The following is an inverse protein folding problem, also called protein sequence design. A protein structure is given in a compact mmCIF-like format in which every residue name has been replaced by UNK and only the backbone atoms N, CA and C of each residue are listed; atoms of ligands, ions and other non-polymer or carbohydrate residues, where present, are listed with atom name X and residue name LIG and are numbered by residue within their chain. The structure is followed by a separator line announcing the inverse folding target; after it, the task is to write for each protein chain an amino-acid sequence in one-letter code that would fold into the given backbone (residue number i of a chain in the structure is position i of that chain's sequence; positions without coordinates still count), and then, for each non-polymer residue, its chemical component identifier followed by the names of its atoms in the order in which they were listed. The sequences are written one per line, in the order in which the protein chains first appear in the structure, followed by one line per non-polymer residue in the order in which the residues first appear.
data_IF_695525576350
#
_entry.id   IF_695525576350
#
_cell.length_a   1.000
_cell.length_b   1.000
_cell.length_c   1.000
_cell.angle_alpha   90.00
_cell.angle_beta   90.00
_cell.angle_gamma   90.00
#
_symmetry.space_group_name_H-M   'P 1'
#
loop_
_entity.id
_entity.type
_entity.pdbx_description
1 polymer ?
#
# COMPACT_ATOMS: atom_id res chain seq x y z
N UNK A 1 -9.98 -10.89 -32.31
CA UNK A 1 -9.41 -11.18 -31.18
C UNK A 1 -7.81 -10.32 -30.93
N UNK A 2 -7.09 -10.27 -32.07
CA UNK A 2 -6.24 -9.05 -31.81
C UNK A 2 -6.36 -7.71 -30.97
N UNK A 3 -7.09 -6.86 -31.38
CA UNK A 3 -7.79 -5.62 -31.06
C UNK A 3 -7.99 -5.71 -29.43
N UNK A 4 -9.03 -6.72 -28.61
CA UNK A 4 -9.04 -7.02 -27.43
C UNK A 4 -7.47 -7.33 -26.19
N UNK A 5 -6.57 -8.15 -27.01
CA UNK A 5 -5.59 -8.09 -26.59
C UNK A 5 -4.62 -6.76 -26.55
N UNK A 6 -4.53 -6.47 -27.41
CA UNK A 6 -3.52 -4.43 -27.37
C UNK A 6 -4.59 -3.46 -26.52
N UNK A 7 -5.32 -3.86 -26.10
CA UNK A 7 -6.35 -3.23 -25.68
C UNK A 7 -6.19 -3.54 -23.94
N UNK A 8 -5.84 -4.67 -23.51
CA UNK A 8 -5.26 -5.33 -22.59
C UNK A 8 -4.01 -4.35 -22.22
N UNK A 9 -2.99 -4.83 -23.42
CA UNK A 9 -1.68 -4.32 -23.26
C UNK A 9 -1.28 -3.10 -22.57
N UNK A 10 -2.52 -2.09 -23.49
CA UNK A 10 -2.67 -0.69 -23.02
C UNK A 10 -2.56 -0.38 -21.34
N UNK A 11 -3.91 -1.10 -21.04
CA UNK A 11 -4.59 -0.79 -20.18
C UNK A 11 -3.37 -1.29 -18.89
N UNK A 12 -3.01 -2.49 -18.88
CA UNK A 12 -1.84 -2.91 -18.46
C UNK A 12 -0.64 -1.82 -17.83
N UNK A 13 0.05 -1.22 -19.37
CA UNK A 13 0.90 -0.29 -18.97
C UNK A 13 0.57 0.94 -18.78
N UNK A 14 -0.76 0.86 -18.65
CA UNK A 14 -1.14 2.84 -18.00
C UNK A 14 -1.45 1.75 -16.13
N UNK A 15 -1.26 1.15 -15.71
CA UNK A 15 -1.83 0.49 -14.41
C UNK A 15 -0.23 0.46 -13.61
N UNK A 16 0.81 -0.19 -14.46
CA UNK A 16 2.11 -0.12 -14.44
C UNK A 16 2.70 1.28 -14.38
N UNK A 17 2.27 2.51 -15.11
CA UNK A 17 3.06 3.82 -15.19
C UNK A 17 2.29 4.37 -13.96
N UNK A 18 1.05 4.32 -13.26
CA UNK A 18 0.40 4.70 -12.48
C UNK A 18 0.89 4.15 -10.78
N UNK A 19 1.53 2.91 -11.13
CA UNK A 19 2.07 2.57 -9.62
C UNK A 19 3.40 3.23 -9.42
N UNK A 20 4.17 2.81 -10.66
CA UNK A 20 5.40 3.63 -10.60
C UNK A 20 5.71 4.88 -10.34
N UNK A 21 4.31 5.96 -10.79
CA UNK A 21 4.39 7.58 -10.76
C UNK A 21 3.91 7.41 -9.11
N UNK A 22 2.82 6.64 -8.53
CA UNK A 22 2.59 6.82 -6.84
C UNK A 22 3.46 6.84 -6.44
N UNK A 23 4.15 5.73 -6.22
CA UNK A 23 5.53 4.90 -5.13
C UNK A 23 6.58 6.50 -5.44
N UNK A 24 7.12 6.77 -6.91
CA UNK A 24 7.89 8.05 -7.04
C UNK A 24 7.61 8.80 -6.41
N UNK A 25 6.42 9.60 -6.12
CA UNK A 25 5.68 10.87 -5.92
C UNK A 25 5.28 10.75 -4.43
N UNK A 26 4.74 10.02 -3.59
CA UNK A 26 4.21 10.03 -2.79
C UNK A 26 4.85 9.26 -1.72
N UNK A 27 5.97 8.16 -1.75
CA UNK A 27 6.35 7.72 -1.08
C UNK A 27 7.79 8.39 -1.05
N UNK A 28 8.07 9.88 -0.34
CA UNK A 28 8.86 10.52 -0.33
C UNK A 28 9.34 10.49 0.92
N UNK A 29 10.96 10.91 1.40
CA UNK A 29 11.13 10.78 3.03
C UNK A 29 12.28 12.22 3.15
N UNK A 30 12.36 12.95 4.34
CA UNK A 30 12.93 14.09 4.39
C UNK A 30 14.41 12.95 5.07
N UNK A 31 15.81 12.76 4.70
CA UNK A 31 16.73 12.35 5.21
C UNK A 31 17.71 13.13 5.52
N UNK A 32 18.17 12.89 6.92
CA UNK A 32 19.72 13.92 7.56
C UNK A 32 20.74 13.12 7.33
N UNK A 33 21.44 13.22 6.11
CA UNK A 33 22.78 12.91 5.90
C UNK A 33 24.11 13.42 6.58
N UNK A 34 24.78 13.29 7.26
CA UNK A 34 25.92 14.61 7.89
C UNK A 34 24.78 15.40 8.61
N UNK A 35 25.27 16.69 8.20
CA UNK A 35 24.66 18.18 8.45
C UNK A 35 23.57 18.64 7.66
N UNK A 36 22.91 17.82 6.46
CA UNK A 36 22.49 17.99 5.19
C UNK A 36 20.89 17.12 5.47
N UNK A 37 19.62 17.59 5.67
CA UNK A 37 18.33 16.85 5.10
C UNK A 37 18.22 17.60 3.70
N UNK A 38 17.97 16.13 3.06
CA UNK A 38 17.33 16.25 1.63
C UNK A 38 15.90 15.29 1.70
N UNK A 39 15.47 15.68 0.90
CA UNK A 39 13.77 14.88 0.39
C UNK A 39 14.49 13.89 -0.49
N UNK A 40 14.43 12.48 -0.20
CA UNK A 40 14.68 11.42 -1.04
C UNK A 40 13.30 10.26 -1.36
N UNK A 41 13.15 9.96 -2.67
CA UNK A 41 11.61 8.91 -2.91
C UNK A 41 12.73 7.64 -3.14
N UNK A 42 10.87 6.74 -2.73
CA UNK A 42 11.15 5.73 -3.52
C UNK A 42 11.29 5.73 -5.34
N UNK A 43 12.20 4.41 -5.88
CA UNK A 43 12.02 3.77 -6.81
C UNK A 43 11.11 3.20 -7.55
N UNK A 44 10.20 3.77 -7.85
CA UNK A 44 8.84 3.28 -8.54
C UNK A 44 9.21 1.58 -9.29
N UNK A 45 10.08 2.34 -10.19
CA UNK A 45 10.03 1.34 -11.14
C UNK A 45 11.22 0.05 -11.15
N UNK A 46 11.98 0.17 -9.77
CA UNK A 46 12.85 -0.57 -9.33
C UNK A 46 11.84 -1.81 -8.48
N UNK A 47 11.03 -1.77 -8.09
CA UNK A 47 10.17 -2.51 -6.75
C UNK A 47 8.98 -2.87 -7.49
N UNK A 48 8.62 -1.83 -9.00
CA UNK A 48 7.51 -2.02 -8.99
C UNK A 48 6.24 -3.53 -9.37
N UNK A 49 6.73 -4.80 -9.66
CA UNK A 49 6.10 -6.04 -9.37
C UNK A 49 5.95 -6.15 -8.17
N UNK A 50 6.35 -6.30 -6.80
CA UNK A 50 6.12 -6.25 -5.33
C UNK A 50 5.54 -5.66 -4.99
N UNK A 51 5.75 -3.93 -5.12
CA UNK A 51 4.66 -3.03 -4.91
C UNK A 51 3.18 -3.03 -5.20
N UNK A 52 3.42 -3.60 -6.62
CA UNK A 52 1.47 -3.97 -7.07
C UNK A 52 1.22 -4.92 -6.45
N UNK A 53 2.25 -6.12 -6.21
CA UNK A 53 1.76 -7.52 -5.40
C UNK A 53 1.13 -7.30 -4.21
N UNK A 54 2.09 -6.14 -3.40
CA UNK A 54 1.41 -5.66 -1.95
C UNK A 54 -0.08 -5.02 -1.75
N UNK A 55 -0.27 -4.49 -3.03
CA UNK A 55 -1.62 -4.04 -2.66
C UNK A 55 -2.21 -4.42 -4.08
N UNK A 56 -2.40 -5.15 -4.53
CA UNK A 56 -3.35 -6.14 -4.95
C UNK A 56 -3.41 -7.50 -3.74
N UNK A 57 -2.97 -7.96 -3.34
CA UNK A 57 -2.79 -8.78 -2.40
C UNK A 57 -3.70 -8.65 -1.04
N UNK A 58 -3.06 -7.14 -0.47
CA UNK A 58 -3.56 -6.61 0.48
C UNK A 58 -5.40 -6.39 0.08
N UNK A 59 -5.93 -5.84 -1.29
CA UNK A 59 -6.85 -5.91 -1.60
C UNK A 59 -7.92 -7.38 -1.67
N UNK A 60 -7.56 -8.39 -1.87
CA UNK A 60 -8.19 -9.70 -2.07
C UNK A 60 -8.53 -9.95 -0.85
N UNK A 61 -7.49 -9.42 -0.20
CA UNK A 61 -7.12 -10.47 1.32
C UNK A 61 -8.40 -9.50 1.77
N UNK A 62 -9.10 -8.58 1.93
CA UNK A 62 -9.56 -7.37 2.76
C UNK A 62 -11.21 -7.93 2.27
N UNK A 63 -10.88 -7.99 0.88
CA UNK A 63 -12.45 -8.41 0.48
C UNK A 63 -12.54 -9.65 0.80
N UNK A 64 -11.62 -10.89 1.14
CA UNK A 64 -12.29 -11.79 1.97
C UNK A 64 -12.50 -11.83 3.36
N UNK A 65 -12.05 -10.53 4.34
CA UNK A 65 -12.52 -10.37 4.92
C UNK A 65 -13.74 -9.87 5.27
N UNK A 66 -13.81 -8.71 4.51
CA UNK A 66 -15.41 -8.24 4.19
C UNK A 66 -17.26 -9.51 3.81
N UNK A 67 -16.04 -10.36 3.33
CA UNK A 67 -16.88 -11.64 2.82
C UNK A 67 -17.49 -12.64 3.89
N UNK A 68 -16.31 -12.61 4.50
CA UNK A 68 -16.36 -13.16 6.09
C UNK A 68 -16.91 -12.71 7.15
N UNK A 69 -17.01 -11.32 6.91
CA UNK A 69 -17.76 -10.59 8.43
C UNK A 69 -19.11 -10.47 7.51
N UNK A 70 -19.42 -10.31 6.42
CA UNK A 70 -21.16 -10.49 5.47
C UNK A 70 -21.74 -11.97 5.83
N UNK A 71 -20.77 -12.69 5.90
CA UNK A 71 -21.23 -14.47 6.05
C UNK A 71 -22.54 -14.66 7.42
N UNK A 72 -22.83 -13.85 7.75
CA UNK A 72 -24.39 -13.76 8.43
C UNK A 72 -23.86 -14.96 10.10
N UNK A 73 -22.02 -14.73 10.20
CA UNK A 73 -21.49 -15.80 11.08
C UNK A 73 -21.32 -17.45 10.93
N UNK A 74 -21.67 -17.39 10.01
CA UNK A 74 -21.20 -19.35 10.04
C UNK A 74 -19.94 -19.56 10.59
N UNK A 75 -18.71 -18.48 9.78
CA UNK A 75 -17.29 -18.80 10.95
C UNK A 75 -17.21 -17.10 11.60
N UNK A 76 -17.57 -17.33 13.29
CA UNK A 76 -17.09 -16.45 14.21
C UNK A 76 -16.06 -16.08 14.43
N UNK A 77 -15.04 -15.02 14.11
CA UNK A 77 -14.11 -14.35 14.57
C UNK A 77 -13.86 -14.67 15.94
N UNK A 78 -12.63 -15.05 16.76
CA UNK A 78 -12.80 -14.96 17.79
C UNK A 78 -12.85 -13.41 18.05
N UNK A 79 -13.43 -13.04 19.03
CA UNK A 79 -13.84 -11.36 19.53
C UNK A 79 -12.21 -11.02 20.11
N UNK A 80 -12.10 -9.64 19.96
CA UNK A 80 -11.06 -9.02 20.18
C UNK A 80 -11.32 -9.13 21.85
N UNK A 81 -10.31 -9.00 22.70
CA UNK A 81 -10.04 -8.60 24.51
C UNK A 81 -10.98 -7.13 24.62
N UNK A 82 -11.82 -7.71 25.45
CA UNK A 82 -12.91 -6.07 25.75
C UNK A 82 -11.96 -4.79 25.87
N UNK A 83 -10.84 -4.61 25.46
CA UNK A 83 -9.82 -3.84 26.12
C UNK A 83 -9.13 -3.47 24.68
N UNK A 84 -9.43 -3.81 23.67
CA UNK A 84 -8.97 -3.48 22.12
C UNK A 84 -9.82 -2.72 21.45
N UNK A 85 -10.10 -1.69 21.31
CA UNK A 85 -11.07 -0.31 20.56
C UNK A 85 -11.10 -0.72 19.03
N UNK A 86 -10.65 -1.20 18.78
CA UNK A 86 -10.48 -1.25 17.31
C UNK A 86 -11.51 -1.95 16.80
N UNK A 87 -12.10 -1.54 15.44
CA UNK A 87 -12.47 -2.52 14.93
C UNK A 87 -12.16 -3.34 13.79
N UNK A 88 -12.44 -4.58 13.30
CA UNK A 88 -11.93 -5.91 12.84
C UNK A 88 -11.42 -5.19 11.40
N UNK A 89 -11.87 -4.13 10.45
CA UNK A 89 -11.50 -3.52 9.64
C UNK A 89 -9.97 -2.77 10.17
N UNK A 90 -10.21 -2.28 11.19
CA UNK A 90 -9.10 -1.41 11.76
C UNK A 90 -7.91 -2.38 12.26
N UNK A 91 -7.88 -3.44 12.40
CA UNK A 91 -7.19 -4.04 13.05
C UNK A 91 -6.53 -5.25 11.78
N UNK A 92 -7.46 -5.43 10.62
CA UNK A 92 -6.88 -5.72 9.55
C UNK A 92 -5.36 -5.23 8.86
N UNK A 93 -5.60 -3.22 9.26
CA UNK A 93 -4.76 -2.49 8.70
C UNK A 93 -3.58 -2.47 9.32
N UNK A 94 -4.15 -2.48 11.22
CA UNK A 94 -2.91 -2.83 12.13
C UNK A 94 -2.18 -4.06 11.73
N UNK A 95 -2.90 -5.29 11.80
CA UNK A 95 -2.06 -6.61 11.73
C UNK A 95 -1.38 -6.64 10.33
N UNK A 96 -1.44 -5.97 8.98
CA UNK A 96 -0.66 -6.09 8.47
C UNK A 96 0.52 -5.29 8.35
N UNK A 97 0.25 -4.06 8.56
CA UNK A 97 1.31 -3.30 9.31
C UNK A 97 2.10 -3.69 10.52
N UNK A 98 1.63 -4.21 11.22
CA UNK A 98 2.88 -5.07 12.12
C UNK A 98 3.90 -5.89 11.52
N UNK A 99 3.54 -6.62 10.39
CA UNK A 99 4.02 -7.98 9.38
C UNK A 99 5.50 -7.25 8.99
N UNK A 100 5.21 -5.59 8.90
CA UNK A 100 6.53 -4.86 8.54
C UNK A 100 7.07 -4.10 9.23
N UNK A 101 6.82 -4.48 10.78
CA UNK A 101 7.76 -3.79 11.93
C UNK A 101 9.06 -4.11 11.52
N UNK A 102 9.71 -2.39 11.27
CA UNK A 102 11.31 -2.66 11.49
C UNK A 102 11.83 -1.36 11.58
N UNK A 103 13.39 -1.71 11.83
CA UNK A 103 14.13 -0.40 12.80
C UNK A 103 14.73 0.33 11.06
N UNK A 104 14.72 -0.30 10.15
CA UNK A 104 15.06 0.48 8.89
C UNK A 104 15.10 2.27 9.46
N UNK A 105 14.10 2.67 9.78
CA UNK A 105 14.49 4.51 9.78
C UNK A 105 15.16 5.02 11.09
N UNK A 106 15.77 3.97 12.16
CA UNK A 106 16.45 4.99 13.42
C UNK A 106 17.83 5.45 12.53
N UNK A 107 18.49 5.17 11.96
CA UNK A 107 19.14 5.68 11.14
C UNK A 107 19.11 5.94 9.41
N UNK A 108 19.37 7.36 9.44
CA UNK A 108 18.75 8.12 7.95
C UNK A 108 19.92 7.93 6.98
N UNK A 109 21.35 6.89 7.13
CA UNK A 109 22.31 6.78 6.20
C UNK A 109 21.88 5.44 6.10
N UNK A 110 21.86 4.30 6.97
CA UNK A 110 20.64 3.30 6.45
C UNK A 110 19.82 3.09 5.72
N UNK A 111 18.53 3.51 6.49
CA UNK A 111 17.67 4.28 5.75
C UNK A 111 17.62 4.34 3.99
N UNK A 112 18.80 5.48 3.62
CA UNK A 112 18.51 5.88 2.68
C UNK A 112 19.77 4.87 1.60
N UNK A 113 20.52 3.84 2.55
CA UNK A 113 21.16 2.49 1.51
C UNK A 113 20.01 1.59 1.14
N UNK A 114 18.99 1.25 1.99
CA UNK A 114 17.98 0.27 2.10
C UNK A 114 17.02 1.02 0.56
N UNK A 115 16.69 2.57 0.96
CA UNK A 115 15.69 3.04 -0.41
C UNK A 115 16.26 3.52 -1.67
N UNK A 116 17.66 2.87 -1.84
CA UNK A 116 18.08 2.94 -2.98
C UNK A 116 19.20 1.37 -3.30
N UNK A 117 18.45 0.84 -2.68
CA UNK A 117 19.03 -0.63 -2.84
C UNK A 117 18.81 -1.51 -4.10
N UNK A 118 19.43 -1.86 -4.69
CA UNK A 118 18.77 -2.77 -6.16
C UNK A 118 18.06 -4.02 -5.78
N UNK A 119 17.46 -4.23 -4.68
CA UNK A 119 16.82 -5.12 -4.15
C UNK A 119 15.71 -5.08 -5.06
N UNK A 120 14.53 -6.56 -5.06
CA UNK A 120 13.44 -6.44 -5.66
C UNK A 120 12.28 -5.90 -4.53
N UNK A 121 12.83 -5.85 -3.54
CA UNK A 121 11.69 -5.39 -2.23
C UNK A 121 11.59 -3.95 -1.95
N UNK A 122 10.56 -3.39 -1.65
CA UNK A 122 10.83 -1.85 -1.40
C UNK A 122 11.15 -1.57 0.28
N UNK A 123 11.21 -1.00 0.85
CA UNK A 123 11.72 -0.78 2.44
C UNK A 123 10.69 -0.63 2.78
N UNK A 124 11.13 -1.42 4.38
CA UNK A 124 9.91 -1.61 4.81
C UNK A 124 8.33 -0.65 5.22
N UNK A 125 8.84 0.73 5.74
CA UNK A 125 7.82 1.41 5.65
C UNK A 125 7.15 1.97 4.76
N UNK A 126 8.01 1.82 3.34
CA UNK A 126 7.40 1.93 1.70
C UNK A 126 6.35 1.05 1.88
N UNK A 127 6.37 0.20 1.93
CA UNK A 127 5.34 -1.27 2.07
C UNK A 127 3.84 -0.67 3.50
N UNK A 128 4.38 -0.10 4.77
CA UNK A 128 3.53 0.19 5.72
C UNK A 128 2.72 1.01 5.24
N UNK A 129 3.13 2.06 4.65
CA UNK A 129 2.37 3.25 4.25
C UNK A 129 1.46 3.27 2.60
N UNK A 130 2.58 3.15 1.67
CA UNK A 130 2.02 2.91 0.76
C UNK A 130 0.64 1.85 -0.08
N UNK A 131 0.30 1.08 0.97
CA UNK A 131 -0.87 0.15 0.20
C UNK A 131 -2.10 0.50 0.93
N UNK A 132 -2.24 1.33 2.40
CA UNK A 132 -3.40 1.56 3.04
C UNK A 132 -4.00 2.80 2.37
N UNK A 133 -2.60 4.20 1.72
CA UNK A 133 -2.93 5.04 0.90
C UNK A 133 -3.48 4.62 -0.20
N UNK A 134 -3.26 3.37 -0.60
CA UNK A 134 -4.33 3.12 -2.25
C UNK A 134 -5.51 2.61 -1.94
N UNK A 135 -5.84 2.30 -1.04
CA UNK A 135 -7.17 1.44 -0.70
C UNK A 135 -8.44 2.91 0.58
N UNK A 136 -9.66 2.90 -0.29
CA UNK A 136 -10.67 3.73 0.02
C UNK A 136 -10.79 3.24 1.63
N UNK A 137 -11.30 1.74 2.08
CA UNK A 137 -11.54 0.51 2.82
C UNK A 137 -10.50 1.20 3.89
N UNK A 138 -9.19 1.91 3.97
CA UNK A 138 -8.28 2.27 4.89
C UNK A 138 -8.95 3.49 5.69
N UNK A 139 -9.16 4.59 4.80
CA UNK A 139 -9.72 6.17 4.55
C UNK A 139 -10.88 5.56 5.70
N UNK A 140 -11.92 4.88 5.47
CA UNK A 140 -12.65 4.53 5.74
C UNK A 140 -12.95 3.64 7.68
N UNK A 141 -12.26 3.29 7.08
CA UNK A 141 -11.92 2.58 8.98
C UNK A 141 -10.85 3.37 9.63
N UNK A 142 -10.30 4.19 9.74
CA UNK A 142 -9.74 5.30 10.45
C UNK A 142 -10.31 6.84 10.60
N UNK A 143 -11.69 6.83 9.54
CA UNK A 143 -12.44 8.50 9.46
C UNK A 143 -11.09 9.13 8.81
N UNK A 144 -10.40 8.78 8.19
CA UNK A 144 -9.66 9.77 7.32
C UNK A 144 -10.77 10.57 6.14
N UNK A 145 -9.93 11.92 6.40
CA UNK A 145 -10.36 13.06 5.65
C UNK A 145 -9.23 13.08 4.00
N UNK A 146 -10.19 13.62 3.01
CA UNK A 146 -9.50 13.72 1.99
C UNK A 146 -8.21 14.53 1.41
N UNK A 147 -7.57 14.76 2.45
CA UNK A 147 -6.95 16.10 2.38
C UNK A 147 -5.61 15.80 3.81
N UNK A 148 -6.13 14.20 4.46
CA UNK A 148 -4.86 13.55 5.11
C UNK A 148 -3.97 12.85 4.36
N UNK A 149 -2.38 13.06 4.75
CA UNK A 149 -1.78 12.20 4.52
C UNK A 149 -1.38 10.72 3.89
N UNK A 150 -2.46 10.25 4.93
CA UNK A 150 -2.34 8.39 4.14
C UNK A 150 -3.40 8.44 3.34
N UNK A 151 -4.31 9.61 2.20
CA UNK A 151 -5.26 8.98 1.60
C UNK A 151 -4.83 9.55 0.16
N UNK A 152 -4.70 9.26 -0.51
CA UNK A 152 -4.65 8.85 -2.31
C UNK A 152 -6.38 9.31 -2.52
N UNK A 153 -6.56 10.34 -3.44
CA UNK A 153 -7.80 10.44 -3.97
C UNK A 153 -8.12 9.24 -4.93
N UNK A 154 -9.21 9.09 -5.09
CA UNK A 154 -9.88 8.02 -5.98
C UNK A 154 -9.39 8.11 -7.64
N UNK A 155 -8.72 9.31 -8.44
CA UNK A 155 -8.38 9.39 -9.71
C UNK A 155 -6.81 9.17 -9.52
N UNK A 156 -6.06 9.05 -8.14
CA UNK A 156 -4.69 8.81 -8.03
C UNK A 156 -4.58 7.70 -7.73
N UNK A 157 -5.30 6.55 -7.42
CA UNK A 157 -5.31 5.27 -6.94
C UNK A 157 -5.36 4.27 -8.34
N UNK A 158 -3.96 3.37 -7.54
CA UNK A 158 -3.50 2.40 -9.11
C UNK A 158 -4.60 1.21 -9.03
N UNK A 159 -5.21 0.87 -9.97
CA UNK A 159 -5.44 -0.27 -10.02
C UNK A 159 -4.65 -1.15 -11.15
N UNK A 160 -4.70 -2.80 -11.26
CA UNK A 160 -3.73 -3.63 -11.95
C UNK A 160 -5.11 -3.95 -12.58
N UNK A 161 -5.47 -3.59 -13.51
CA UNK A 161 -6.81 -3.39 -14.63
C UNK A 161 -8.47 -3.45 -13.80
N UNK A 162 -9.36 -2.59 -14.88
CA UNK A 162 -10.46 -2.20 -14.07
C UNK A 162 -10.58 -3.39 -13.83
N UNK A 163 -11.22 -3.32 -12.39
CA UNK A 163 -12.51 -4.82 -11.67
C UNK A 163 -13.36 -4.24 -12.34
N UNK A 164 -14.06 -4.87 -13.65
CA UNK A 164 -15.05 -4.70 -14.58
C UNK A 164 -14.56 -5.29 -16.02
N UNK A 165 -14.59 -6.36 -16.14
CA UNK A 165 -15.27 -6.73 -17.75
C UNK A 165 -15.76 -8.36 -17.26
#
# INVERSE_FOLDING_TARGET
MASKRFYLHAEYNESLACYENFYREKMCYNVTIGSQTKEMCADGANDLSENISDVKGTRVAFEALKHKLGDNGKLKLRPLPDHFEFTNEQIFFIARSQFWCDNDFLDDEYFVKVLKSSGPHPPHNVRVNAVPMQMHEFAEAFNCKLMDKMVTVEAEKCYLLPSGQ
#
